data_IF_829468823438
#
_entry.id   IF_829468823438
#
_cell.length_a   1.000
_cell.length_b   1.000
_cell.length_c   1.000
_cell.angle_alpha   90.00
_cell.angle_beta   90.00
_cell.angle_gamma   90.00
#
_symmetry.space_group_name_H-M   'P 1'
#
loop_
_entity.id
_entity.type
_entity.pdbx_description
1 polymer ?
#
# COMPACT_ATOMS: atom_id res chain seq x y z
N UNK A 1 -7.16 -50.26 68.24
CA UNK A 1 -8.27 -49.01 68.74
C UNK A 1 -7.27 -48.11 67.26
N UNK A 2 -7.76 -48.65 66.27
CA UNK A 2 -7.69 -47.31 65.35
C UNK A 2 -8.29 -46.87 64.34
N UNK A 3 -8.75 -45.46 64.85
CA UNK A 3 -9.89 -44.66 63.75
C UNK A 3 -8.79 -44.41 62.42
N UNK A 4 -9.26 -44.57 61.43
CA UNK A 4 -8.76 -44.05 60.07
C UNK A 4 -9.90 -42.83 60.04
N UNK A 5 -9.50 -41.55 59.61
CA UNK A 5 -9.74 -40.65 59.17
C UNK A 5 -9.94 -40.65 57.71
N UNK A 6 -10.74 -41.06 57.29
CA UNK A 6 -10.92 -40.48 55.53
C UNK A 6 -11.60 -39.41 55.31
N UNK A 7 -10.42 -38.28 54.69
CA UNK A 7 -10.97 -37.28 54.11
C UNK A 7 -11.28 -37.40 52.31
N UNK A 8 -12.56 -36.85 52.42
CA UNK A 8 -13.34 -37.27 51.12
C UNK A 8 -12.90 -35.67 50.62
N UNK A 9 -12.19 -35.65 49.38
CA UNK A 9 -11.88 -35.13 48.29
C UNK A 9 -12.96 -34.73 47.79
N UNK A 10 -13.87 -33.53 47.69
CA UNK A 10 -14.73 -33.25 46.25
C UNK A 10 -14.18 -32.32 45.39
N UNK A 11 -13.66 -33.33 44.23
CA UNK A 11 -13.42 -32.83 42.81
C UNK A 11 -14.57 -31.97 42.50
N UNK A 12 -14.58 -30.95 42.70
CA UNK A 12 -15.23 -29.46 41.76
C UNK A 12 -14.92 -29.75 40.52
N UNK A 13 -15.60 -30.66 39.68
CA UNK A 13 -16.23 -30.79 38.25
C UNK A 13 -16.76 -29.35 37.28
N UNK A 14 -15.52 -28.50 37.16
CA UNK A 14 -16.26 -27.53 36.83
C UNK A 14 -16.60 -27.61 35.44
N UNK A 15 -18.07 -27.33 35.57
CA UNK A 15 -19.27 -27.62 34.00
C UNK A 15 -18.28 -26.50 33.19
N UNK A 16 -17.42 -26.69 31.91
CA UNK A 16 -17.31 -25.58 31.03
C UNK A 16 -18.66 -25.48 30.43
N UNK A 17 -19.71 -24.67 30.95
CA UNK A 17 -20.29 -23.80 29.97
C UNK A 17 -19.78 -23.46 29.09
N UNK A 18 -19.77 -24.33 27.34
CA UNK A 18 -19.86 -24.01 26.17
C UNK A 18 -20.82 -22.82 25.39
N UNK A 19 -20.52 -21.79 26.02
CA UNK A 19 -21.65 -20.95 25.27
C UNK A 19 -21.52 -20.89 23.90
N UNK A 20 -22.44 -21.72 23.37
CA UNK A 20 -22.94 -21.63 21.69
C UNK A 20 -23.55 -20.23 21.42
N UNK A 21 -22.30 -19.95 20.67
CA UNK A 21 -22.99 -18.82 19.67
C UNK A 21 -24.20 -19.41 18.60
N UNK A 22 -25.23 -18.62 18.37
CA UNK A 22 -26.03 -18.44 16.75
C UNK A 22 -25.62 -17.96 15.76
N UNK A 23 -25.41 -17.99 14.86
CA UNK A 23 -25.29 -17.14 13.28
C UNK A 23 -26.78 -17.55 12.74
N UNK A 24 -27.36 -16.79 12.60
CA UNK A 24 -28.65 -17.03 11.66
C UNK A 24 -28.22 -15.95 10.34
N UNK A 25 -28.08 -16.66 9.24
CA UNK A 25 -28.18 -15.83 8.12
C UNK A 25 -29.54 -15.45 7.01
N UNK A 26 -29.98 -14.36 6.75
CA UNK A 26 -31.24 -14.76 5.89
C UNK A 26 -30.82 -14.31 4.76
N UNK A 27 -30.51 -15.38 3.61
CA UNK A 27 -29.93 -15.15 2.32
C UNK A 27 -31.70 -14.32 1.41
N UNK A 28 -32.15 -14.35 1.92
CA UNK A 28 -33.36 -14.12 0.96
C UNK A 28 -33.76 -12.18 1.47
N UNK A 29 -32.94 -11.76 2.40
CA UNK A 29 -33.30 -10.55 2.52
C UNK A 29 -32.32 -9.97 1.96
N UNK A 30 -31.82 -10.20 0.95
CA UNK A 30 -30.47 -9.27 0.08
C UNK A 30 -31.19 -7.76 -0.25
N UNK A 31 -30.23 -6.86 0.43
CA UNK A 31 -30.84 -5.54 -0.01
C UNK A 31 -30.40 -4.82 -1.56
N UNK A 32 -30.39 -5.68 -2.23
CA UNK A 32 -29.38 -5.83 -4.10
C UNK A 32 -27.96 -4.60 -3.90
N UNK A 33 -27.56 -4.50 -2.68
CA UNK A 33 -26.18 -3.49 -2.49
C UNK A 33 -25.24 -4.35 -3.26
N UNK A 34 -24.00 -4.47 -3.99
CA UNK A 34 -22.98 -5.06 -3.69
C UNK A 34 -21.82 -4.27 -2.80
N UNK A 35 -20.52 -5.40 -2.32
CA UNK A 35 -19.72 -4.96 -1.85
C UNK A 35 -18.46 -4.45 -2.87
N UNK A 36 -17.98 -3.28 -2.94
CA UNK A 36 -17.08 -3.10 -3.58
C UNK A 36 -15.64 -3.69 -3.77
N UNK A 37 -15.57 -4.40 -4.61
CA UNK A 37 -14.11 -5.27 -4.49
C UNK A 37 -13.31 -4.47 -4.57
N UNK A 38 -12.68 -2.88 -4.47
CA UNK A 38 -11.84 -3.02 -4.01
C UNK A 38 -11.21 -2.83 -1.94
N UNK A 39 -12.65 -3.46 -1.55
CA UNK A 39 -12.12 -3.74 -0.46
C UNK A 39 -11.47 -4.97 -0.15
N UNK A 40 -10.98 -5.81 -1.73
CA UNK A 40 -10.16 -6.78 -0.95
C UNK A 40 -9.14 -6.02 -1.68
N UNK A 41 -8.55 -4.61 -1.98
CA UNK A 41 -6.95 -4.30 -2.07
C UNK A 41 -5.93 -4.76 -1.15
N UNK A 42 -5.22 -4.54 -1.91
CA UNK A 42 -3.59 -4.87 -1.04
C UNK A 42 -2.72 -3.61 -0.97
N UNK A 43 -2.19 -3.85 0.11
CA UNK A 43 -0.83 -2.36 0.45
C UNK A 43 0.11 -3.18 0.73
N UNK A 44 0.87 -1.80 0.02
CA UNK A 44 2.53 -2.26 -0.23
C UNK A 44 3.24 -1.54 0.09
N UNK A 45 4.01 -1.43 1.43
CA UNK A 45 4.71 -0.39 1.64
C UNK A 45 6.66 -0.29 1.82
N UNK A 46 7.30 0.53 1.71
CA UNK A 46 8.38 0.51 1.72
C UNK A 46 9.06 0.18 3.66
N UNK A 47 8.95 -1.26 4.18
CA UNK A 47 8.87 -2.12 4.62
C UNK A 47 9.26 -3.08 4.76
N UNK A 48 10.62 -3.38 5.47
CA UNK A 48 11.53 -4.42 5.42
C UNK A 48 11.25 -4.86 3.91
N UNK A 49 11.45 -6.09 3.60
CA UNK A 49 11.42 -6.75 2.43
C UNK A 49 9.69 -6.73 1.48
N UNK A 50 9.11 -6.03 1.93
CA UNK A 50 7.78 -5.92 1.34
C UNK A 50 8.10 -5.39 -0.03
N UNK A 51 9.26 -4.53 -0.33
CA UNK A 51 9.62 -3.90 -1.99
C UNK A 51 10.96 -4.69 -1.99
N UNK A 52 11.62 -4.19 -2.07
CA UNK A 52 13.25 -5.06 -1.93
C UNK A 52 14.04 -6.38 -1.57
N UNK A 53 13.85 -6.99 -2.13
CA UNK A 53 14.18 -8.26 -2.09
C UNK A 53 13.02 -8.78 -2.01
N UNK A 54 11.54 -8.68 -2.12
CA UNK A 54 10.23 -8.81 -2.26
C UNK A 54 9.59 -8.94 -3.36
N UNK A 55 8.74 -8.06 -3.48
CA UNK A 55 8.24 -7.73 -5.08
C UNK A 55 8.85 -7.44 -5.71
N UNK A 56 10.16 -6.48 -5.77
CA UNK A 56 11.22 -6.00 -6.54
C UNK A 56 12.86 -6.51 -6.30
N UNK A 57 13.42 -6.90 -6.78
CA UNK A 57 14.87 -7.40 -7.23
C UNK A 57 15.54 -6.84 -8.24
N UNK A 58 15.17 -6.05 -8.95
CA UNK A 58 16.36 -5.32 -10.02
C UNK A 58 16.36 -6.46 -10.86
N UNK A 59 16.49 -5.61 -12.11
CA UNK A 59 16.30 -6.28 -13.26
C UNK A 59 17.55 -7.19 -13.57
N UNK A 60 18.34 -7.44 -13.04
CA UNK A 60 19.64 -7.67 -13.16
C UNK A 60 19.98 -8.80 -12.23
N UNK A 61 18.63 -9.14 -11.70
CA UNK A 61 18.61 -10.16 -10.48
C UNK A 61 18.72 -11.56 -11.21
N UNK A 62 19.46 -12.37 -10.32
CA UNK A 62 19.21 -13.93 -10.89
C UNK A 62 18.07 -14.61 -10.27
N UNK A 63 16.98 -14.00 -9.16
CA UNK A 63 15.80 -13.95 -9.05
C UNK A 63 14.92 -13.81 -10.20
N UNK A 64 13.74 -15.09 -10.75
CA UNK A 64 13.04 -14.74 -12.10
C UNK A 64 12.56 -13.28 -11.92
N UNK A 65 12.61 -12.64 -12.97
CA UNK A 65 11.85 -11.45 -12.59
C UNK A 65 11.28 -10.56 -13.98
N UNK A 66 10.29 -9.98 -14.22
CA UNK A 66 10.12 -9.32 -15.42
C UNK A 66 10.31 -7.62 -14.99
N UNK A 67 11.48 -7.18 -15.75
CA UNK A 67 11.45 -5.33 -15.43
C UNK A 67 11.50 -5.52 -13.86
N UNK A 68 12.24 -6.37 -13.28
CA UNK A 68 12.45 -6.17 -11.69
C UNK A 68 11.86 -6.57 -10.93
N UNK A 69 10.23 -6.87 -11.41
CA UNK A 69 9.35 -7.92 -10.68
C UNK A 69 9.55 -9.35 -10.57
N UNK A 70 9.46 -9.63 -8.91
CA UNK A 70 9.25 -11.41 -9.04
C UNK A 70 8.18 -11.98 -10.05
N UNK A 71 8.59 -12.90 -10.76
CA UNK A 71 7.52 -13.37 -11.70
C UNK A 71 6.54 -14.51 -10.38
N UNK A 72 7.13 -14.79 -9.28
CA UNK A 72 6.06 -15.58 -8.71
C UNK A 72 5.23 -14.93 -7.67
N UNK A 73 5.95 -13.79 -6.94
CA UNK A 73 5.19 -12.77 -6.51
C UNK A 73 4.14 -12.26 -6.98
N UNK A 74 3.80 -11.94 -8.66
CA UNK A 74 3.27 -10.99 -9.09
C UNK A 74 2.47 -12.45 -9.80
N UNK A 75 2.77 -13.32 -10.12
CA UNK A 75 1.80 -14.66 -10.52
C UNK A 75 1.17 -15.04 -8.94
N UNK A 76 1.35 -14.84 -8.13
CA UNK A 76 0.63 -15.00 -6.90
C UNK A 76 -0.72 -14.02 -6.61
N UNK A 77 -0.35 -13.19 -6.58
CA UNK A 77 -1.42 -11.88 -6.99
C UNK A 77 -2.18 -11.73 -8.34
N UNK A 78 -1.53 -12.12 -9.10
CA UNK A 78 -2.62 -12.47 -10.19
C UNK A 78 -3.94 -13.23 -9.81
N UNK A 79 -3.65 -14.34 -9.05
CA UNK A 79 -3.99 -15.23 -8.63
C UNK A 79 -5.13 -15.05 -7.44
N UNK A 80 -5.15 -14.60 -6.62
CA UNK A 80 -5.75 -13.98 -5.95
C UNK A 80 -6.81 -13.07 -6.77
N UNK A 81 -6.61 -12.56 -7.63
CA UNK A 81 -7.89 -11.41 -8.03
C UNK A 81 -7.61 -9.75 -7.20
N UNK A 82 -5.99 -9.47 -6.86
CA UNK A 82 -6.05 -8.32 -6.35
C UNK A 82 -6.44 -7.08 -7.48
N UNK A 83 -7.65 -6.41 -7.17
CA UNK A 83 -8.26 -5.71 -7.28
C UNK A 83 -7.45 -3.86 -7.18
N UNK A 84 -6.67 -3.42 -6.40
CA UNK A 84 -6.25 -2.32 -6.69
C UNK A 84 -4.77 -2.48 -5.30
N UNK A 85 -3.58 -2.00 -5.68
CA UNK A 85 -2.62 -2.05 -4.35
C UNK A 85 -2.11 -0.35 -4.54
N UNK A 86 -2.15 -0.45 -3.14
CA UNK A 86 -1.64 0.77 -2.75
C UNK A 86 0.03 1.27 -2.53
N UNK A 87 0.62 2.26 -2.56
CA UNK A 87 1.96 2.45 -2.63
C UNK A 87 2.22 3.52 -2.40
N UNK A 88 3.10 4.47 -1.39
CA UNK A 88 3.93 3.88 -1.29
C UNK A 88 4.32 3.33 0.32
N UNK A 89 3.17 3.31 0.94
CA UNK A 89 3.17 3.46 2.43
C UNK A 89 1.78 3.43 2.73
N UNK A 90 1.77 3.12 4.35
CA UNK A 90 1.43 4.00 5.38
C UNK A 90 1.99 4.77 5.62
N UNK A 91 3.20 4.97 7.00
CA UNK A 91 3.55 6.02 7.65
C UNK A 91 4.96 6.73 6.64
N UNK A 92 5.42 5.34 6.03
CA UNK A 92 6.67 5.88 4.87
C UNK A 92 5.93 6.74 4.03
N UNK A 93 4.57 6.94 3.42
CA UNK A 93 4.44 8.02 2.33
C UNK A 93 4.08 9.49 2.78
N UNK A 94 4.18 9.59 4.26
CA UNK A 94 4.52 10.98 4.81
C UNK A 94 5.88 11.45 4.82
N UNK A 95 6.93 10.90 4.12
CA UNK A 95 7.88 10.75 4.08
C UNK A 95 8.67 10.95 2.86
N UNK A 96 7.58 10.54 1.97
CA UNK A 96 8.17 10.13 0.48
C UNK A 96 8.40 11.25 -0.28
N UNK A 97 9.01 11.58 -1.12
CA UNK A 97 9.28 12.74 -2.32
C UNK A 97 9.36 11.71 -3.43
N UNK A 98 8.10 11.88 -4.11
CA UNK A 98 7.80 10.94 -5.54
C UNK A 98 8.94 11.47 -6.60
N UNK A 99 9.62 12.74 -6.32
CA UNK A 99 11.10 13.21 -7.57
C UNK A 99 12.03 12.08 -7.48
N UNK A 100 12.31 11.61 -6.02
CA UNK A 100 13.39 10.94 -5.40
C UNK A 100 13.06 9.98 -6.22
N UNK A 101 12.14 9.13 -6.57
CA UNK A 101 12.08 7.71 -7.17
C UNK A 101 11.78 7.41 -8.80
N UNK A 102 11.98 8.99 -9.42
CA UNK A 102 12.28 8.63 -10.91
C UNK A 102 13.62 9.21 -11.41
N UNK A 103 13.09 8.95 -12.90
CA UNK A 103 14.71 9.36 -13.79
C UNK A 103 15.82 7.99 -13.74
N UNK A 104 16.76 7.96 -14.06
CA UNK A 104 17.70 6.62 -14.13
C UNK A 104 18.12 6.71 -12.59
N UNK A 105 18.00 5.14 -12.35
CA UNK A 105 18.03 4.83 -10.78
C UNK A 105 19.51 4.86 -10.16
N UNK A 106 20.39 4.99 -10.89
CA UNK A 106 21.76 5.26 -10.39
C UNK A 106 22.11 6.74 -9.77
N UNK A 107 21.21 7.72 -10.32
CA UNK A 107 21.23 9.04 -10.00
C UNK A 107 19.76 9.01 -8.66
N UNK A 108 19.20 8.46 -8.37
CA UNK A 108 17.75 8.63 -7.69
C UNK A 108 18.36 9.02 -5.89
N UNK A 109 17.80 9.95 -5.78
CA UNK A 109 18.14 10.03 -4.24
C UNK A 109 18.08 8.80 -3.19
N UNK A 110 19.32 8.88 -2.02
CA UNK A 110 19.34 7.95 -1.59
C UNK A 110 18.81 8.58 0.19
N UNK A 111 17.65 7.93 0.54
CA UNK A 111 17.24 8.46 1.58
C UNK A 111 17.03 7.34 2.79
N UNK A 112 17.19 7.82 4.33
CA UNK A 112 17.00 7.25 5.42
C UNK A 112 15.81 6.74 5.40
N UNK A 113 14.78 5.41 5.54
CA UNK A 113 13.55 5.32 6.22
C UNK A 113 13.67 4.99 7.48
N UNK A 114 13.33 6.27 8.18
CA UNK A 114 12.87 7.20 9.17
C UNK A 114 11.83 6.41 9.97
N UNK A 115 10.77 5.26 9.57
CA UNK A 115 9.73 4.73 10.48
C UNK A 115 10.15 3.23 10.41
N UNK A 116 11.30 2.78 9.39
CA UNK A 116 11.17 1.27 9.05
C UNK A 116 12.41 0.85 9.38
N UNK A 117 13.31 0.71 10.05
CA UNK A 117 14.42 -0.08 10.71
C UNK A 117 15.82 0.57 10.94
N UNK A 118 15.64 2.14 9.88
CA UNK A 118 16.47 3.12 9.65
C UNK A 118 17.25 2.60 8.19
N UNK A 119 17.05 1.95 7.68
CA UNK A 119 17.53 1.29 6.49
C UNK A 119 17.57 2.64 4.99
N UNK A 120 18.55 2.26 4.24
CA UNK A 120 19.23 3.45 3.06
C UNK A 120 17.57 2.88 2.30
N UNK A 121 16.97 3.57 1.61
CA UNK A 121 16.17 3.89 0.59
C UNK A 121 17.04 3.92 -0.40
N UNK A 122 16.98 3.24 -1.93
CA UNK A 122 17.79 3.88 -2.74
C UNK A 122 17.25 4.40 -3.62
N UNK A 123 15.87 4.07 -3.90
CA UNK A 123 14.49 5.06 -4.58
C UNK A 123 14.47 4.22 -6.12
N UNK A 124 15.14 2.93 -6.11
CA UNK A 124 15.16 2.37 -7.50
C UNK A 124 13.75 1.92 -7.79
N UNK A 125 12.86 1.63 -6.85
CA UNK A 125 11.46 1.36 -6.76
C UNK A 125 10.80 2.50 -6.93
N UNK A 126 10.27 3.35 -7.70
CA UNK A 126 9.52 4.08 -8.05
C UNK A 126 8.03 4.14 -8.35
N UNK A 127 7.62 5.76 -9.12
CA UNK A 127 6.52 5.52 -9.76
C UNK A 127 6.41 4.60 -10.79
N UNK A 128 7.58 4.87 -11.96
CA UNK A 128 7.64 3.35 -13.47
C UNK A 128 7.41 2.55 -13.09
N UNK A 129 8.09 2.00 -11.73
CA UNK A 129 8.56 0.34 -11.33
C UNK A 129 7.05 0.12 -10.65
N UNK A 130 6.24 1.14 -9.99
CA UNK A 130 5.32 0.65 -9.30
C UNK A 130 3.75 0.60 -10.12
N UNK A 131 3.73 1.48 -11.71
CA UNK A 131 2.52 1.25 -12.15
C UNK A 131 3.06 0.17 -13.27
N UNK A 132 4.43 -0.42 -13.68
CA UNK A 132 4.85 -1.46 -13.97
C UNK A 132 4.24 -2.77 -13.18
N UNK A 133 4.53 -2.83 -11.82
CA UNK A 133 3.96 -3.71 -10.90
C UNK A 133 2.75 -4.17 -11.02
N UNK A 134 1.92 -3.02 -11.20
CA UNK A 134 0.12 -3.17 -11.38
C UNK A 134 0.03 -3.20 -12.70
N UNK A 135 0.28 -2.96 -13.93
CA UNK A 135 0.14 -3.71 -15.07
C UNK A 135 0.31 -5.01 -15.15
N UNK A 136 1.25 -5.72 -14.24
CA UNK A 136 1.88 -7.34 -14.45
C UNK A 136 0.43 -7.92 -13.73
N UNK A 137 0.40 -7.48 -12.37
CA UNK A 137 -0.54 -8.12 -12.06
C UNK A 137 -1.83 -7.95 -12.46
N UNK A 138 -2.55 -6.74 -13.80
CA UNK A 138 -3.51 -7.00 -13.68
C UNK A 138 -4.75 -5.65 -12.64
N UNK A 139 -4.09 -4.87 -12.19
CA UNK A 139 -4.78 -4.23 -10.77
C UNK A 139 -4.69 -2.87 -11.22
N UNK A 140 -6.09 -2.24 -10.40
CA UNK A 140 -5.83 -0.56 -10.65
C UNK A 140 -4.83 0.01 -9.85
N UNK A 141 -3.58 1.16 -9.81
CA UNK A 141 -2.98 1.71 -8.86
C UNK A 141 -3.57 2.53 -7.71
N UNK A 142 -2.86 2.00 -6.67
CA UNK A 142 -3.49 3.40 -5.66
C UNK A 142 -2.40 4.38 -5.12
N UNK A 143 -1.83 5.12 -5.35
CA UNK A 143 -0.87 6.47 -4.64
C UNK A 143 -1.19 7.29 -3.76
N UNK A 144 -0.72 7.07 -2.62
CA UNK A 144 -0.49 7.57 -1.44
C UNK A 144 0.48 8.41 -1.22
N UNK A 145 -0.21 10.13 -1.44
CA UNK A 145 0.69 11.16 -1.15
C UNK A 145 1.77 11.48 0.03
N UNK A 146 2.49 12.30 -0.18
CA UNK A 146 3.01 12.54 1.32
C UNK A 146 2.54 14.10 1.55
N UNK A 147 1.77 13.99 3.11
CA UNK A 147 1.14 15.19 3.72
C UNK A 147 2.12 15.32 4.92
N UNK A 148 3.00 14.70 5.23
CA UNK A 148 3.59 14.90 6.32
C UNK A 148 5.09 16.13 5.99
N UNK A 149 5.80 15.68 4.93
CA UNK A 149 7.08 16.90 4.76
C UNK A 149 6.65 16.90 3.26
N UNK A 150 5.90 16.57 2.77
CA UNK A 150 5.52 17.24 1.39
C UNK A 150 4.56 18.24 1.29
N UNK A 151 4.33 18.89 0.37
CA UNK A 151 3.38 19.90 0.08
C UNK A 151 2.37 19.88 -1.10
N UNK A 152 1.54 20.70 -0.92
CA UNK A 152 0.29 20.32 -1.66
C UNK A 152 1.12 20.56 -2.90
N UNK A 153 1.69 21.61 -3.73
CA UNK A 153 1.94 21.64 -5.25
C UNK A 153 2.58 20.14 -5.17
N UNK A 154 3.84 19.80 -4.17
CA UNK A 154 4.33 18.60 -4.85
C UNK A 154 3.41 17.43 -5.22
N UNK A 155 2.01 17.24 -4.47
CA UNK A 155 1.17 16.31 -4.49
C UNK A 155 0.21 16.47 -5.81
N UNK A 156 0.16 17.91 -6.04
CA UNK A 156 -0.68 17.89 -7.80
C UNK A 156 0.68 18.33 -8.81
N UNK A 157 1.13 18.13 -8.59
CA UNK A 157 2.81 17.69 -9.49
C UNK A 157 2.91 16.60 -9.59
N UNK A 158 2.57 15.76 -9.08
CA UNK A 158 2.76 14.43 -8.73
C UNK A 158 1.27 13.87 -9.67
N UNK A 159 0.08 14.24 -9.77
CA UNK A 159 -1.01 13.86 -10.49
C UNK A 159 -0.32 14.18 -11.87
N UNK A 160 -0.43 15.53 -11.56
CA UNK A 160 -0.24 15.91 -13.62
C UNK A 160 1.04 14.74 -13.68
N UNK A 161 2.19 14.52 -13.30
CA UNK A 161 3.45 13.71 -13.98
C UNK A 161 2.36 12.78 -14.51
N UNK A 162 1.23 11.82 -13.56
CA UNK A 162 0.79 10.66 -14.09
C UNK A 162 -0.18 10.72 -14.59
N UNK A 163 -0.95 11.94 -15.18
CA UNK A 163 -2.08 11.70 -15.58
C UNK A 163 -2.83 13.08 -17.01
N UNK A 164 -1.84 14.19 -16.66
CA UNK A 164 -2.15 15.14 -17.63
C UNK A 164 -1.21 14.86 -19.25
N UNK A 165 -2.35 15.09 -20.11
CA UNK A 165 -1.63 14.78 -21.42
C UNK A 165 -0.49 15.79 -22.33
N UNK A 166 -0.96 17.45 -21.53
CA UNK A 166 -0.46 18.37 -22.26
C UNK A 166 1.38 17.95 -22.19
N UNK A 167 1.79 19.57 -22.44
CA UNK A 167 3.17 19.63 -22.46
C UNK A 167 3.84 20.46 -21.56
N UNK A 168 3.57 20.32 -20.34
CA UNK A 168 4.02 20.56 -19.27
C UNK A 168 5.38 20.82 -19.00
N UNK A 169 6.09 21.56 -18.29
CA UNK A 169 7.33 20.76 -17.59
C UNK A 169 7.40 19.19 -16.57
N UNK A 170 6.36 19.19 -15.98
CA UNK A 170 6.37 17.76 -15.26
C UNK A 170 6.00 16.93 -16.41
N UNK A 171 5.53 17.31 -17.07
CA UNK A 171 5.25 15.76 -18.21
C UNK A 171 5.97 15.66 -19.34
N UNK A 172 6.71 16.86 -19.91
CA UNK A 172 8.00 16.83 -20.31
C UNK A 172 9.12 15.62 -19.42
N UNK A 173 9.02 15.82 -18.39
CA UNK A 173 9.81 14.98 -17.39
C UNK A 173 9.77 13.31 -17.31
N UNK A 174 8.17 13.04 -17.60
CA UNK A 174 7.51 11.81 -18.15
C UNK A 174 8.08 11.29 -19.08
N UNK A 175 8.25 12.39 -20.04
CA UNK A 175 8.22 12.11 -21.24
C UNK A 175 9.78 11.66 -21.24
N UNK A 176 10.90 12.38 -20.73
CA UNK A 176 12.06 11.90 -20.98
C UNK A 176 12.60 10.81 -19.73
N UNK A 177 12.17 10.92 -18.98
CA UNK A 177 11.75 9.17 -18.18
C UNK A 177 11.45 7.59 -18.86
N UNK A 178 11.29 8.26 -20.63
CA UNK A 178 10.51 6.57 -21.02
C UNK A 178 8.82 6.76 -20.93
N UNK A 179 8.33 7.91 -20.41
CA UNK A 179 6.65 7.06 -21.01
C UNK A 179 5.76 8.23 -21.07
N UNK A 180 5.50 8.09 -22.50
CA UNK A 180 5.30 9.41 -23.10
C UNK A 180 3.36 9.30 -22.70
N UNK A 181 2.54 8.17 -22.71
CA UNK A 181 1.28 8.40 -22.41
C UNK A 181 0.99 8.76 -20.84
N UNK A 182 0.38 8.81 -20.42
CA UNK A 182 -0.40 8.86 -18.82
C UNK A 182 -0.77 7.62 -18.29
N UNK A 183 -0.59 7.59 -17.08
CA UNK A 183 -0.63 6.46 -16.19
C UNK A 183 -2.06 6.24 -16.08
N UNK A 184 -2.97 7.17 -16.29
CA UNK A 184 -4.43 7.40 -15.62
C UNK A 184 -4.61 6.90 -14.85
N UNK A 185 -4.08 7.35 -13.22
CA UNK A 185 -4.18 7.14 -11.94
C UNK A 185 -5.67 7.64 -11.58
N UNK A 186 -6.06 6.38 -11.02
CA UNK A 186 -7.72 6.79 -10.53
C UNK A 186 -7.48 6.72 -9.30
N UNK A 187 -6.90 6.25 -8.19
CA UNK A 187 -6.87 6.42 -6.45
C UNK A 187 -5.64 7.26 -6.26
N UNK A 188 -6.11 8.28 -5.40
CA UNK A 188 -4.79 9.27 -4.94
C UNK A 188 -5.40 9.26 -3.11
N UNK A 189 -4.87 8.65 -2.52
CA UNK A 189 -4.75 9.05 -1.17
C UNK A 189 -4.51 10.48 -0.76
N UNK A 190 -4.36 10.82 0.05
CA UNK A 190 -4.26 11.95 0.55
C UNK A 190 -3.78 12.06 2.28
N UNK A 191 -2.50 11.91 2.41
CA UNK A 191 -1.90 11.27 3.59
C UNK A 191 -2.55 9.67 4.38
N UNK A 192 -1.90 9.42 5.51
CA UNK A 192 -1.61 8.06 6.25
C UNK A 192 -2.10 8.08 7.47
N UNK A 193 -3.34 8.19 8.36
CA UNK A 193 -3.73 7.93 9.40
C UNK A 193 -3.90 9.35 9.87
N UNK A 194 -3.77 10.51 9.30
CA UNK A 194 -3.42 12.15 9.16
C UNK A 194 -5.11 11.79 10.29
N UNK A 195 -4.78 13.06 11.43
CA UNK A 195 -5.94 13.28 11.96
C UNK A 195 -6.28 14.79 11.11
N UNK A 196 -7.77 14.94 10.56
CA UNK A 196 -8.20 15.70 10.09
C UNK A 196 -8.48 16.91 10.94
N UNK A 197 -7.31 17.81 11.68
CA UNK A 197 -7.20 18.59 11.77
C UNK A 197 -7.19 20.20 11.39
N UNK A 198 -7.73 20.86 12.27
CA UNK A 198 -7.59 22.59 11.33
C UNK A 198 -6.17 23.11 10.49
N UNK A 199 -5.38 22.75 10.73
CA UNK A 199 -4.14 22.60 9.85
C UNK A 199 -3.66 21.65 8.85
N UNK A 200 -4.58 20.99 8.87
CA UNK A 200 -4.49 19.65 8.30
C UNK A 200 -5.49 20.41 6.82
N UNK A 201 -6.89 20.78 6.98
CA UNK A 201 -7.84 21.15 6.40
C UNK A 201 -7.45 22.49 5.16
N UNK A 202 -6.70 23.72 6.33
CA UNK A 202 -6.25 24.54 5.72
C UNK A 202 -5.27 24.51 4.48
N UNK A 203 -4.57 23.30 4.69
CA UNK A 203 -3.26 23.06 3.87
C UNK A 203 -3.65 22.47 2.68
N UNK A 204 -4.41 21.50 2.95
CA UNK A 204 -4.84 20.23 1.62
C UNK A 204 -6.47 19.98 1.56
N UNK A 205 -6.91 21.04 2.03
CA UNK A 205 -8.70 21.41 2.17
C UNK A 205 -9.36 21.55 0.86
N UNK A 206 -8.14 22.47 0.11
CA UNK A 206 -8.28 22.94 -1.44
C UNK A 206 -8.21 22.23 -2.30
N UNK A 207 -7.51 20.51 -2.27
CA UNK A 207 -7.63 19.87 -3.01
C UNK A 207 -8.78 18.87 -3.25
N UNK A 208 -9.69 18.66 -2.70
CA UNK A 208 -11.13 18.25 -2.30
C UNK A 208 -12.14 19.06 -3.02
N UNK A 209 -11.55 20.81 -3.04
CA UNK A 209 -12.59 21.49 -3.90
C UNK A 209 -12.66 21.98 -5.07
N UNK A 210 -11.28 21.21 -5.67
CA UNK A 210 -11.33 21.53 -7.15
C UNK A 210 -11.96 19.87 -7.84
#
# INVERSE_FOLDING_TARGET
>A
MNARNGRNQHKKETEDKHMAAILSINAAGQSGKKINKNIYGHFSEHLGRCIYGGVYVGENSDTPNVNGMRTDVVQALKKIGVPVLRWPGGCFADEYHWEDGIGPKETRKRMVNTNWGGVVEDNSFGTHEFMELCRQIGCEPYVNANVGSGTVREMAEWVEYMNSTGDSTVVQKRWANGHKEPFNLKYLGVGNEEAITPEFRERFGLIFAA
#
